data_IF_648458031647
#
_entry.id   IF_648458031647
#
_cell.length_a   1.000
_cell.length_b   1.000
_cell.length_c   1.000
_cell.angle_alpha   90.00
_cell.angle_beta   90.00
_cell.angle_gamma   90.00
#
_symmetry.space_group_name_H-M   'P 1'
#
loop_
_entity.id
_entity.type
_entity.pdbx_description
1 polymer ?
#
# COMPACT_ATOMS: atom_id res chain seq x y z
N UNK A 1 -27.28 -12.76 65.99
CA UNK A 1 -26.01 -11.90 65.46
C UNK A 1 -25.17 -12.77 64.26
N UNK A 2 -24.73 -14.19 64.32
CA UNK A 2 -24.69 -14.99 63.49
C UNK A 2 -25.66 -15.38 61.77
N UNK A 3 -27.03 -15.21 62.26
CA UNK A 3 -28.38 -15.26 61.25
C UNK A 3 -28.05 -14.04 59.94
N UNK A 4 -27.32 -12.62 60.45
CA UNK A 4 -27.18 -11.76 59.51
C UNK A 4 -26.14 -11.53 58.93
N UNK A 5 -25.21 -12.30 59.49
CA UNK A 5 -23.93 -12.27 58.78
C UNK A 5 -23.87 -13.33 57.92
N UNK A 6 -24.43 -14.64 57.91
CA UNK A 6 -25.14 -15.69 56.84
C UNK A 6 -25.35 -15.22 56.44
N UNK A 7 -26.66 -14.45 56.38
CA UNK A 7 -27.82 -13.59 54.66
C UNK A 7 -26.31 -12.65 53.88
N UNK A 8 -25.67 -11.99 54.82
CA UNK A 8 -24.88 -11.36 53.99
C UNK A 8 -23.89 -11.83 53.07
N UNK A 9 -22.78 -12.93 53.68
CA UNK A 9 -22.62 -13.69 53.16
C UNK A 9 -23.04 -14.51 51.85
N UNK A 10 -24.34 -15.13 51.80
CA UNK A 10 -25.10 -15.80 51.12
C UNK A 10 -25.34 -14.57 49.69
N UNK A 11 -25.42 -13.21 50.12
CA UNK A 11 -26.00 -12.37 49.34
C UNK A 11 -24.70 -11.82 48.68
N UNK A 12 -23.42 -11.78 49.03
CA UNK A 12 -21.99 -11.28 48.01
C UNK A 12 -22.04 -12.80 47.47
N UNK A 13 -21.57 -13.64 48.19
CA UNK A 13 -21.79 -14.96 46.74
C UNK A 13 -22.46 -15.02 45.67
N UNK A 14 -23.85 -14.78 45.82
CA UNK A 14 -24.49 -14.57 44.83
C UNK A 14 -24.46 -13.76 43.95
N UNK A 15 -24.31 -12.50 44.05
CA UNK A 15 -24.08 -11.00 43.08
C UNK A 15 -22.34 -11.50 42.65
N UNK A 16 -21.46 -11.89 43.39
CA UNK A 16 -20.34 -12.11 42.38
C UNK A 16 -19.97 -13.52 41.39
N UNK A 17 -20.87 -14.35 41.46
CA UNK A 17 -21.67 -15.40 40.76
C UNK A 17 -22.37 -14.96 39.45
N UNK A 18 -23.20 -13.39 39.87
CA UNK A 18 -24.11 -13.01 38.21
C UNK A 18 -22.78 -12.07 37.99
N UNK A 19 -21.28 -12.39 38.26
CA UNK A 19 -20.63 -11.09 37.10
C UNK A 19 -19.91 -11.71 36.14
N UNK A 20 -19.73 -13.17 36.57
CA UNK A 20 -18.68 -13.97 35.87
C UNK A 20 -19.82 -14.73 34.33
N UNK A 21 -20.56 -14.40 34.25
CA UNK A 21 -21.00 -14.34 32.46
C UNK A 21 -20.78 -13.49 31.49
N UNK A 22 -19.20 -13.21 31.50
CA UNK A 22 -19.45 -12.66 30.29
C UNK A 22 -19.59 -13.30 28.83
N UNK A 23 -20.40 -12.52 28.40
CA UNK A 23 -20.84 -13.26 27.28
C UNK A 23 -19.79 -12.99 25.81
N UNK A 24 -19.07 -13.69 25.52
CA UNK A 24 -18.04 -13.03 24.36
C UNK A 24 -19.04 -13.05 22.65
N UNK A 25 -19.76 -12.88 22.95
CA UNK A 25 -20.25 -12.52 21.69
C UNK A 25 -19.50 -12.68 20.31
N UNK A 26 -19.16 -13.60 19.72
CA UNK A 26 -18.20 -13.68 18.20
C UNK A 26 -19.21 -13.31 17.41
N UNK A 27 -18.87 -12.03 17.04
CA UNK A 27 -19.30 -11.28 15.59
C UNK A 27 -18.64 -12.28 14.63
N UNK A 28 -19.24 -13.05 14.07
CA UNK A 28 -19.17 -13.37 12.18
C UNK A 28 -19.07 -12.22 11.61
N UNK A 29 -18.33 -11.65 10.82
CA UNK A 29 -18.25 -10.66 9.84
C UNK A 29 -18.46 -11.55 8.33
N UNK A 30 -19.51 -11.66 8.03
CA UNK A 30 -19.74 -12.25 6.64
C UNK A 30 -19.16 -11.27 5.37
N UNK A 31 -17.93 -11.71 5.69
CA UNK A 31 -17.16 -10.37 4.32
C UNK A 31 -17.36 -11.50 3.22
N UNK A 32 -18.28 -11.08 2.24
CA UNK A 32 -19.10 -11.34 0.68
C UNK A 32 -17.34 -12.31 0.41
N UNK A 33 -17.22 -13.02 -0.32
CA UNK A 33 -15.73 -13.06 -0.91
C UNK A 33 -16.25 -12.67 -2.16
N UNK A 34 -15.49 -11.39 -2.38
CA UNK A 34 -15.23 -10.43 -3.30
C UNK A 34 -14.15 -10.74 -4.52
N UNK A 35 -14.49 -11.03 -5.67
CA UNK A 35 -13.50 -11.71 -6.60
C UNK A 35 -12.35 -11.39 -6.34
N UNK A 36 -11.18 -12.13 -7.05
CA UNK A 36 -10.20 -11.30 -6.85
C UNK A 36 -9.93 -10.20 -7.86
N UNK A 37 -9.12 -9.39 -7.84
CA UNK A 37 -8.69 -8.42 -8.48
C UNK A 37 -7.81 -8.43 -8.98
N UNK A 38 -6.96 -8.33 -9.49
CA UNK A 38 -5.38 -7.68 -10.34
C UNK A 38 -5.03 -6.17 -9.32
N UNK A 39 -3.95 -6.57 -8.48
CA UNK A 39 -3.32 -5.68 -8.05
C UNK A 39 -1.87 -4.97 -9.03
N UNK A 40 -2.12 -4.14 -9.77
CA UNK A 40 -0.72 -3.46 -10.12
C UNK A 40 0.37 -2.40 -10.08
N UNK A 41 1.19 -3.01 -8.97
CA UNK A 41 2.09 -1.78 -8.43
C UNK A 41 3.69 -1.10 -8.91
N UNK A 42 3.32 0.09 -9.22
CA UNK A 42 4.61 0.41 -9.99
C UNK A 42 5.41 1.84 -9.52
N UNK A 43 6.12 2.53 -9.39
CA UNK A 43 7.08 3.74 -9.57
C UNK A 43 7.83 4.04 -10.28
N UNK A 44 8.12 5.51 -11.20
CA UNK A 44 9.03 6.05 -11.80
C UNK A 44 9.35 6.80 -10.62
N UNK A 45 11.06 6.41 -10.63
CA UNK A 45 12.12 7.33 -9.91
C UNK A 45 13.23 8.59 -11.18
N UNK A 46 13.44 9.20 -10.78
CA UNK A 46 14.76 9.61 -11.32
C UNK A 46 15.59 9.45 -11.17
N UNK A 47 15.71 8.16 -10.49
CA UNK A 47 17.17 7.26 -10.30
C UNK A 47 17.39 6.32 -11.58
N UNK A 48 18.69 6.71 -11.74
CA UNK A 48 19.35 6.03 -13.01
C UNK A 48 18.87 4.59 -12.57
N UNK A 49 17.76 3.40 -12.52
CA UNK A 49 17.82 2.21 -11.90
C UNK A 49 16.75 1.74 -13.22
N UNK A 50 16.57 -0.03 -12.80
CA UNK A 50 15.73 -0.68 -13.47
C UNK A 50 14.48 -0.38 -13.00
N UNK A 51 13.56 0.31 -13.63
CA UNK A 51 12.40 0.76 -13.38
C UNK A 51 11.48 -0.36 -12.88
N UNK A 52 10.61 -0.93 -11.95
CA UNK A 52 10.33 -2.37 -11.06
C UNK A 52 8.51 -1.80 -11.43
N UNK A 53 7.75 -2.90 -12.24
CA UNK A 53 6.00 -3.42 -11.85
C UNK A 53 5.97 -4.33 -10.86
N UNK A 54 5.54 -4.61 -9.93
CA UNK A 54 4.92 -5.62 -9.55
C UNK A 54 3.19 -6.13 -10.02
N UNK A 55 3.18 -7.26 -9.84
CA UNK A 55 1.71 -7.60 -10.64
C UNK A 55 1.17 -9.11 -9.15
N UNK A 56 0.20 -8.86 -8.63
CA UNK A 56 -0.24 -10.04 -7.99
C UNK A 56 -1.79 -9.52 -8.05
N UNK A 57 -2.42 -11.03 -7.55
CA UNK A 57 -4.15 -10.93 -7.23
C UNK A 57 -4.22 -9.92 -5.75
N UNK A 58 -5.05 -9.48 -5.69
CA UNK A 58 -6.15 -9.02 -4.20
C UNK A 58 -5.74 -10.62 -3.26
N UNK A 59 -6.13 -10.51 -2.16
CA UNK A 59 -6.50 -11.46 -1.22
C UNK A 59 -7.91 -11.21 -0.66
N UNK A 60 -8.74 -12.11 0.21
CA UNK A 60 -9.81 -12.07 0.99
C UNK A 60 -9.08 -11.77 2.56
N UNK A 61 -9.34 -10.82 3.24
CA UNK A 61 -9.50 -10.60 4.48
C UNK A 61 -9.09 -11.50 5.46
N UNK A 62 -9.70 -12.62 5.05
CA UNK A 62 -8.71 -13.43 6.39
C UNK A 62 -8.47 -15.20 5.72
N UNK A 63 -7.66 -14.65 4.32
CA UNK A 63 -6.78 -16.05 3.76
C UNK A 63 -5.68 -15.47 3.97
N UNK A 64 -4.95 -17.14 4.88
CA UNK A 64 -3.79 -16.91 5.24
C UNK A 64 -2.85 -16.88 4.34
N UNK A 65 -2.93 -17.06 3.25
CA UNK A 65 -1.82 -17.16 2.01
C UNK A 65 -1.59 -15.57 1.57
N UNK A 66 -0.21 -15.43 1.20
CA UNK A 66 0.16 -14.10 0.33
C UNK A 66 -0.17 -13.92 -0.97
N UNK A 67 -0.53 -12.85 -1.26
CA UNK A 67 -1.03 -12.29 -2.52
C UNK A 67 -0.52 -12.92 -3.72
N UNK A 68 -0.94 -14.36 -4.43
CA UNK A 68 -0.87 -14.55 -5.76
C UNK A 68 0.24 -13.92 -6.54
N UNK A 69 1.36 -14.23 -7.10
CA UNK A 69 2.00 -13.15 -8.19
C UNK A 69 1.51 -13.97 -9.34
N UNK A 70 1.48 -13.04 -10.29
CA UNK A 70 1.41 -12.56 -11.57
C UNK A 70 2.01 -12.87 -12.28
N UNK A 71 2.60 -13.86 -13.54
CA UNK A 71 3.73 -14.09 -14.31
C UNK A 71 3.66 -14.12 -15.25
N UNK A 72 2.75 -14.05 -16.13
CA UNK A 72 2.14 -14.11 -17.34
C UNK A 72 1.54 -12.57 -17.99
N UNK A 73 2.15 -11.79 -17.39
CA UNK A 73 1.64 -10.46 -17.95
C UNK A 73 2.64 -10.02 -19.13
N UNK A 74 2.13 -9.45 -20.00
CA UNK A 74 2.72 -8.52 -21.49
C UNK A 74 2.72 -6.54 -20.39
N UNK A 75 4.18 -6.26 -19.96
CA UNK A 75 3.68 -5.11 -19.31
C UNK A 75 5.17 -4.54 -20.46
N UNK A 76 4.16 -3.11 -20.76
CA UNK A 76 4.85 -2.22 -21.77
C UNK A 76 5.15 -0.71 -20.57
N UNK A 77 5.73 0.13 -20.48
CA UNK A 77 6.18 1.50 -20.27
C UNK A 77 6.56 1.96 -21.44
N UNK A 78 5.80 3.33 -21.53
CA UNK A 78 6.35 4.01 -22.63
C UNK A 78 6.52 5.91 -21.45
N UNK A 79 7.42 6.15 -22.70
CA UNK A 79 7.98 7.69 -21.60
C UNK A 79 7.78 8.35 -22.95
N UNK A 80 6.83 9.47 -22.62
CA UNK A 80 6.58 10.76 -23.82
C UNK A 80 6.84 11.99 -23.75
N UNK A 81 7.47 13.00 -24.12
CA UNK A 81 7.32 14.22 -24.24
C UNK A 81 6.95 14.64 -25.40
N UNK A 82 6.79 16.09 -25.35
CA UNK A 82 6.15 17.04 -26.52
C UNK A 82 7.18 16.47 -28.27
N UNK A 83 8.71 15.95 -27.26
CA UNK A 83 9.42 15.68 -28.93
C UNK A 83 9.93 14.26 -29.02
N UNK A 84 9.70 13.53 -27.68
CA UNK A 84 10.38 12.45 -28.01
C UNK A 84 9.49 11.01 -27.41
N UNK A 85 9.34 10.37 -27.51
CA UNK A 85 8.08 8.81 -27.14
C UNK A 85 9.09 7.39 -27.42
N UNK A 86 9.16 7.23 -26.21
CA UNK A 86 10.15 5.69 -25.95
C UNK A 86 9.26 4.65 -25.25
N UNK A 87 9.52 3.33 -25.82
CA UNK A 87 8.39 2.02 -25.19
C UNK A 87 9.45 1.46 -24.62
N UNK A 88 9.64 0.71 -23.23
CA UNK A 88 9.90 0.14 -22.96
C UNK A 88 9.47 -1.90 -22.74
N UNK A 89 9.42 -2.75 -23.10
CA UNK A 89 8.92 -3.84 -23.16
C UNK A 89 9.60 -4.52 -21.76
N UNK A 90 8.76 -4.66 -19.94
CA UNK A 90 9.71 -5.33 -19.20
C UNK A 90 9.69 -6.94 -18.84
N UNK A 91 10.48 -7.34 -18.99
CA UNK A 91 10.58 -8.59 -18.41
C UNK A 91 10.81 -8.90 -17.11
N UNK A 92 10.11 -10.15 -16.74
CA UNK A 92 10.03 -10.76 -15.58
C UNK A 92 11.39 -10.93 -14.91
N UNK A 93 11.47 -10.73 -13.95
CA UNK A 93 12.66 -10.85 -12.81
C UNK A 93 13.67 -12.12 -12.38
N UNK A 94 12.53 -12.93 -12.22
CA UNK A 94 12.53 -14.46 -12.18
C UNK A 94 11.03 -15.19 -12.23
N UNK A 95 11.06 -16.36 -12.98
CA UNK A 95 9.99 -17.23 -12.70
C UNK A 95 9.08 -17.89 -11.94
N UNK A 96 7.79 -17.13 -12.12
CA UNK A 96 7.04 -16.84 -10.74
C UNK A 96 6.62 -15.88 -9.60
N UNK A 97 8.01 -14.70 -9.70
CA UNK A 97 7.93 -13.65 -9.04
C UNK A 97 6.75 -12.40 -9.35
N UNK A 98 6.65 -11.95 -10.51
CA UNK A 98 5.55 -11.05 -10.27
C UNK A 98 6.07 -9.94 -10.44
N UNK A 99 7.28 -9.56 -10.48
CA UNK A 99 8.20 -8.66 -11.14
C UNK A 99 8.86 -8.67 -12.14
N UNK A 100 8.21 -7.29 -12.77
CA UNK A 100 8.60 -6.99 -14.04
C UNK A 100 9.63 -5.93 -14.06
N UNK A 101 10.77 -5.91 -14.74
CA UNK A 101 11.70 -4.78 -14.90
C UNK A 101 12.47 -4.59 -15.96
N UNK A 102 12.66 -3.16 -16.33
CA UNK A 102 12.96 -2.56 -17.30
C UNK A 102 14.74 -3.10 -17.95
N UNK A 103 14.33 -3.77 -19.24
CA UNK A 103 16.23 -4.06 -19.71
C UNK A 103 17.17 -3.28 -19.00
N UNK A 104 17.15 -2.13 -19.27
CA UNK A 104 18.06 -1.19 -18.95
C UNK A 104 17.76 -0.21 -17.75
N UNK A 105 18.84 0.33 -17.28
CA UNK A 105 18.46 1.34 -16.52
C UNK A 105 17.50 2.59 -16.94
N UNK A 106 16.03 3.12 -16.60
CA UNK A 106 15.59 3.96 -17.01
C UNK A 106 15.67 4.87 -16.16
N UNK A 107 15.52 6.32 -16.27
CA UNK A 107 15.70 7.76 -15.29
C UNK A 107 14.72 8.09 -16.23
N UNK A 108 13.60 8.22 -14.63
CA UNK A 108 12.14 9.69 -14.81
C UNK A 108 12.99 10.80 -15.07
N UNK A 109 12.31 11.30 -15.91
CA UNK A 109 12.41 13.35 -16.31
C UNK A 109 11.20 14.31 -15.68
N UNK A 110 11.22 14.84 -15.23
CA UNK A 110 10.42 16.24 -15.03
C UNK A 110 9.57 16.55 -16.13
N UNK A 111 8.55 16.55 -15.68
CA UNK A 111 7.34 17.26 -17.05
C UNK A 111 7.30 16.07 -18.04
N UNK A 112 7.90 14.79 -17.96
CA UNK A 112 7.56 13.88 -19.00
C UNK A 112 6.54 12.70 -18.32
N UNK A 113 5.25 12.39 -19.69
CA UNK A 113 4.72 11.50 -19.38
C UNK A 113 4.83 10.30 -19.20
N UNK A 114 4.35 9.27 -18.45
CA UNK A 114 4.45 7.88 -18.23
C UNK A 114 3.12 7.40 -18.15
N UNK A 115 2.74 6.26 -19.51
CA UNK A 115 2.12 5.36 -19.40
C UNK A 115 2.29 4.01 -19.29
N UNK A 116 1.64 2.95 -18.61
CA UNK A 116 1.77 1.56 -18.34
C UNK A 116 0.80 1.26 -19.03
N UNK A 117 0.82 -0.33 -20.23
CA UNK A 117 -0.40 -0.74 -20.62
C UNK A 117 0.45 -2.78 -20.12
N UNK A 118 -0.50 -3.28 -19.20
CA UNK A 118 -0.23 -4.57 -18.35
C UNK A 118 -1.86 -5.42 -19.37
N UNK A 119 -1.15 -6.39 -20.08
CA UNK A 119 -1.81 -7.30 -20.58
C UNK A 119 -1.92 -8.86 -20.41
N UNK A 120 -2.98 -9.25 -19.38
CA UNK A 120 -3.13 -10.86 -19.24
C UNK A 120 -4.51 -11.31 -18.91
N UNK A 121 -4.13 -12.33 -19.31
CA UNK A 121 -5.38 -13.54 -19.08
C UNK A 121 -5.79 -13.67 -17.23
N UNK A 122 -6.38 -12.29 -16.51
CA UNK A 122 -6.11 -12.71 -15.20
C UNK A 122 -7.16 -13.85 -14.73
N UNK A 123 -8.05 -14.07 -15.56
CA UNK A 123 -9.62 -15.16 -14.71
C UNK A 123 -9.26 -16.14 -15.32
N UNK A 124 -8.17 -16.26 -16.25
CA UNK A 124 -7.81 -17.57 -17.24
C UNK A 124 -9.13 -17.97 -18.27
N UNK A 125 -9.66 -17.26 -18.57
CA UNK A 125 -11.10 -17.67 -19.20
C UNK A 125 -10.44 -18.08 -21.07
N UNK A 126 -9.36 -17.44 -20.96
CA UNK A 126 -8.61 -17.87 -22.39
C UNK A 126 -8.50 -16.16 -23.50
N UNK A 127 -9.02 -14.91 -22.65
CA UNK A 127 -9.19 -13.41 -23.17
C UNK A 127 -8.17 -13.11 -21.87
N UNK A 128 -7.69 -12.20 -22.88
CA UNK A 128 -6.69 -11.25 -22.15
C UNK A 128 -7.43 -9.87 -22.43
N UNK A 129 -7.17 -9.39 -20.45
CA UNK A 129 -7.54 -8.13 -20.28
C UNK A 129 -6.02 -7.00 -20.56
N UNK A 130 -6.46 -5.68 -20.99
CA UNK A 130 -5.75 -4.71 -20.29
C UNK A 130 -6.23 -3.68 -19.98
N UNK A 131 -5.06 -3.73 -19.00
CA UNK A 131 -5.05 -2.52 -17.96
C UNK A 131 -4.20 -1.25 -18.09
N UNK A 132 -4.50 0.02 -17.68
CA UNK A 132 -3.61 1.43 -18.13
C UNK A 132 -3.41 2.09 -17.27
N UNK A 133 -2.42 2.80 -16.74
CA UNK A 133 -2.14 3.99 -15.93
C UNK A 133 -1.23 4.82 -17.00
N UNK A 134 -1.60 6.58 -16.17
CA UNK A 134 -0.85 7.33 -16.67
C UNK A 134 -0.31 8.22 -15.95
N UNK A 135 0.75 8.59 -15.41
CA UNK A 135 1.33 10.00 -14.95
C UNK A 135 2.12 11.03 -15.88
N UNK A 136 2.53 12.30 -15.03
CA UNK A 136 3.07 12.76 -15.46
C UNK A 136 3.95 13.11 -14.00
N UNK A 137 5.75 13.04 -14.20
CA UNK A 137 6.34 13.16 -13.32
C UNK A 137 6.44 14.89 -12.90
N UNK A 138 6.32 14.96 -11.42
CA UNK A 138 6.23 16.10 -10.81
C UNK A 138 7.69 16.91 -10.97
N UNK A 139 7.87 17.93 -10.84
CA UNK A 139 8.60 18.93 -10.61
C UNK A 139 9.43 18.92 -9.50
N UNK A 140 10.56 18.80 -9.52
CA UNK A 140 11.46 19.02 -8.09
C UNK A 140 10.58 19.75 -7.32
N UNK A 141 10.21 18.93 -5.97
CA UNK A 141 10.41 20.64 -4.91
C UNK A 141 11.55 21.09 -4.47
N UNK A 142 11.38 22.41 -4.65
CA UNK A 142 12.84 23.34 -4.20
C UNK A 142 12.74 23.55 -2.33
N UNK A 143 13.31 23.00 -1.35
CA UNK A 143 13.36 23.66 -0.21
C UNK A 143 14.07 24.92 -0.19
N UNK A 144 13.52 25.82 0.03
CA UNK A 144 13.95 27.27 0.48
C UNK A 144 14.35 27.41 1.37
N UNK A 145 14.18 26.68 2.94
CA UNK A 145 14.44 26.46 4.13
C UNK A 145 15.01 25.47 4.92
N UNK A 146 15.50 25.21 5.73
CA UNK A 146 14.90 24.14 6.89
C UNK A 146 16.36 25.16 8.41
N UNK A 147 15.39 25.17 9.32
CA UNK A 147 15.38 25.38 10.91
C UNK A 147 15.74 24.10 11.57
N UNK A 148 16.41 23.91 12.30
CA UNK A 148 16.14 22.69 13.56
C UNK A 148 16.12 23.67 14.49
N UNK A 149 15.16 23.57 15.65
CA UNK A 149 14.67 24.36 17.07
C UNK A 149 14.64 22.99 18.17
N UNK A 150 15.58 23.97 19.00
CA UNK A 150 15.42 22.63 20.01
C UNK A 150 14.76 23.46 21.44
N UNK A 151 14.22 23.09 21.84
CA UNK A 151 13.53 22.85 23.44
C UNK A 151 13.77 21.98 24.58
N UNK A 152 13.44 22.88 25.41
CA UNK A 152 13.99 21.75 26.65
C UNK A 152 12.21 22.14 27.47
N UNK A 153 11.93 20.58 27.52
CA UNK A 153 10.53 20.02 28.11
C UNK A 153 10.49 19.28 29.35
N UNK A 154 11.19 19.70 30.41
CA UNK A 154 11.49 19.37 32.26
C UNK A 154 12.95 18.58 31.52
N UNK A 155 13.14 17.50 31.86
CA UNK A 155 14.40 16.42 32.07
C UNK A 155 14.86 16.79 30.43
N UNK A 156 14.00 16.58 29.12
CA UNK A 156 13.97 16.57 28.04
C UNK A 156 14.72 17.50 27.11
N UNK A 157 15.43 17.61 26.19
CA UNK A 157 15.49 17.96 25.31
C UNK A 157 15.03 17.69 23.70
N UNK A 158 13.79 18.16 23.47
CA UNK A 158 13.33 18.53 22.06
C UNK A 158 14.12 18.46 20.49
N UNK A 159 14.09 18.24 19.99
CA UNK A 159 14.35 19.13 18.48
C UNK A 159 13.28 18.80 17.74
N UNK A 160 12.74 19.93 16.77
CA UNK A 160 12.05 19.75 15.89
C UNK A 160 12.61 20.86 14.55
N UNK A 161 12.41 20.08 13.50
CA UNK A 161 13.06 20.27 11.62
C UNK A 161 11.93 20.52 11.33
N UNK A 162 12.03 22.38 11.05
CA UNK A 162 11.06 22.90 10.28
C UNK A 162 11.45 23.01 8.78
N UNK A 163 10.74 22.89 7.82
CA UNK A 163 10.98 22.25 6.47
C UNK A 163 9.86 23.38 6.10
N UNK A 164 10.98 24.61 5.31
CA UNK A 164 10.00 25.49 4.20
C UNK A 164 10.07 25.19 2.68
N UNK A 165 8.77 24.91 2.41
CA UNK A 165 8.91 25.02 0.55
C UNK A 165 8.24 25.69 0.06
N UNK A 166 8.13 26.44 -0.96
CA UNK A 166 6.89 26.72 -1.60
C UNK A 166 6.34 25.87 -2.84
N UNK A 167 5.25 26.03 -2.52
CA UNK A 167 4.29 24.52 -3.41
C UNK A 167 4.12 25.19 -4.78
N UNK A 168 4.04 24.95 -5.48
CA UNK A 168 3.96 25.28 -6.93
C UNK A 168 2.41 24.71 -7.09
N UNK A 169 1.88 26.12 -7.94
CA UNK A 169 0.32 26.21 -7.45
C UNK A 169 0.00 25.35 -8.86
N UNK A 170 -0.97 24.38 -8.54
CA UNK A 170 -1.48 24.01 -9.42
C UNK A 170 -2.17 24.85 -10.60
N UNK A 171 -1.08 25.20 -11.77
CA UNK A 171 -2.10 25.57 -12.97
C UNK A 171 -3.09 24.86 -13.54
#
# INVERSE_FOLDING_TARGET
MNKIKSILVSVITFLIMSITFSCTEETTINTTDSAYVPVIYGTITDQNIRQQIQISSSSGYFDKEQNKRISNAIVTLKEDSSVISHSYVLTQDSVGSGIYLTHDPVRGKTGWSYSLSVTMDFNNDGVAEEYTAACTMPEKLKVDSFNITKKKVGEYTLYSLNISAKDQEDE
#
